data_IF_075024764987
#
_entry.id   IF_075024764987
#
_cell.length_a   1.000
_cell.length_b   1.000
_cell.length_c   1.000
_cell.angle_alpha   90.00
_cell.angle_beta   90.00
_cell.angle_gamma   90.00
#
_symmetry.space_group_name_H-M   'P 1'
#
loop_
_entity.id
_entity.type
_entity.pdbx_description
1 polymer ?
#
# COMPACT_ATOMS: atom_id res chain seq x y z
N UNK A 1 -8.21 -3.19 27.24
CA UNK A 1 -8.02 -1.97 26.65
C UNK A 1 -8.03 -2.23 25.17
N UNK A 2 -9.24 -1.65 24.34
CA UNK A 2 -9.42 -1.91 22.98
C UNK A 2 -8.02 -1.84 21.90
N UNK A 3 -8.24 -2.28 20.95
CA UNK A 3 -6.35 -2.27 19.85
C UNK A 3 -6.14 -0.81 19.77
N UNK A 4 -7.47 -0.08 19.44
CA UNK A 4 -7.06 1.69 19.22
C UNK A 4 -6.38 2.08 20.26
N UNK A 5 -7.21 1.94 21.31
CA UNK A 5 -6.31 2.42 22.70
C UNK A 5 -4.97 2.45 22.74
N UNK A 6 -4.81 0.60 22.48
CA UNK A 6 -3.25 0.44 22.61
C UNK A 6 -2.70 0.88 21.76
N UNK A 7 -3.08 0.99 20.69
CA UNK A 7 -2.13 1.90 19.23
C UNK A 7 -2.20 3.38 19.62
N UNK A 8 -3.08 4.42 19.92
CA UNK A 8 -2.66 5.64 20.75
C UNK A 8 -2.00 5.45 21.87
N UNK A 9 -2.22 5.02 22.80
CA UNK A 9 -0.78 5.27 24.13
C UNK A 9 0.51 4.65 23.39
N UNK A 10 0.86 3.69 22.50
CA UNK A 10 1.71 3.64 22.04
C UNK A 10 2.50 5.04 20.88
N UNK A 11 1.60 5.20 20.53
CA UNK A 11 2.02 6.56 19.45
C UNK A 11 2.39 7.69 20.32
N UNK A 12 1.88 7.72 20.91
CA UNK A 12 1.89 9.04 22.09
C UNK A 12 3.85 8.54 23.03
N UNK A 13 3.19 7.32 23.52
CA UNK A 13 4.87 7.13 24.18
C UNK A 13 5.95 7.39 23.06
N UNK A 14 5.80 6.79 21.97
CA UNK A 14 6.92 6.50 21.30
C UNK A 14 7.18 8.23 20.78
N UNK A 15 6.24 8.87 20.36
CA UNK A 15 6.16 10.39 20.12
C UNK A 15 7.10 10.99 21.08
N UNK A 16 6.80 10.65 22.41
CA UNK A 16 7.98 11.60 23.35
C UNK A 16 9.16 10.71 23.84
N UNK A 17 9.03 9.73 23.81
CA UNK A 17 10.35 8.93 24.15
C UNK A 17 11.66 8.74 23.52
N UNK A 18 10.91 8.59 21.55
CA UNK A 18 12.38 7.63 20.97
C UNK A 18 12.31 9.13 19.78
N UNK A 19 13.84 9.88 20.27
CA UNK A 19 14.29 11.22 19.14
C UNK A 19 13.56 11.23 17.91
N UNK A 20 14.58 9.85 17.05
CA UNK A 20 14.16 9.82 16.16
C UNK A 20 12.97 9.75 15.49
N UNK A 21 11.82 9.20 15.89
CA UNK A 21 10.53 8.94 15.65
C UNK A 21 9.87 10.81 15.74
N UNK A 22 10.24 11.61 17.20
CA UNK A 22 9.51 12.87 17.50
C UNK A 22 10.42 13.47 16.55
N UNK A 23 11.61 13.21 15.76
CA UNK A 23 11.96 14.90 14.97
C UNK A 23 11.73 14.24 13.45
N UNK A 24 11.59 12.95 13.05
CA UNK A 24 11.19 12.65 11.66
C UNK A 24 9.56 12.77 11.60
N UNK A 25 9.08 12.94 12.70
CA UNK A 25 7.53 13.19 12.43
C UNK A 25 7.20 14.83 12.37
N UNK A 26 7.86 15.54 12.86
CA UNK A 26 7.86 17.33 12.91
C UNK A 26 8.66 17.30 11.57
N UNK A 27 9.11 16.90 11.08
CA UNK A 27 9.94 17.21 9.88
C UNK A 27 8.90 16.84 8.94
N UNK A 28 8.28 16.05 8.85
CA UNK A 28 6.80 15.51 7.97
C UNK A 28 5.89 16.53 8.65
N UNK A 29 5.75 17.13 9.57
CA UNK A 29 4.15 17.88 9.87
C UNK A 29 4.63 19.34 9.04
N UNK A 30 6.37 19.57 8.57
CA UNK A 30 6.90 21.05 7.56
C UNK A 30 6.29 20.44 6.05
N UNK A 31 6.19 19.06 6.08
CA UNK A 31 7.13 18.60 4.56
C UNK A 31 6.11 19.61 3.37
N UNK A 32 6.86 20.24 2.22
CA UNK A 32 5.92 20.64 1.55
C UNK A 32 5.19 19.49 0.26
N UNK A 33 3.87 20.03 0.31
CA UNK A 33 2.98 19.49 -0.30
C UNK A 33 2.70 19.78 -1.50
N UNK A 34 2.10 19.22 -2.96
CA UNK A 34 1.71 19.98 -4.10
C UNK A 34 1.18 19.20 -3.92
N UNK A 35 -0.26 19.84 -4.86
CA UNK A 35 -1.31 18.86 -5.97
C UNK A 35 -0.76 18.96 -7.32
N UNK A 36 -1.05 17.70 -7.97
CA UNK A 36 -1.38 18.00 -9.25
C UNK A 36 -2.18 17.32 -10.17
N UNK A 37 -2.98 17.89 -10.73
CA UNK A 37 -4.35 17.32 -11.40
C UNK A 37 -4.15 16.60 -12.80
N UNK A 38 -4.53 15.46 -12.91
CA UNK A 38 -4.38 14.51 -13.67
C UNK A 38 -5.61 14.56 -14.45
N UNK A 39 -6.10 13.71 -15.57
CA UNK A 39 -7.21 13.36 -16.52
C UNK A 39 -8.49 13.58 -15.29
N UNK A 40 -8.40 12.66 -14.46
CA UNK A 40 -9.56 12.11 -13.84
C UNK A 40 -9.41 12.08 -12.37
N UNK A 41 -8.08 12.25 -11.93
CA UNK A 41 -7.68 12.25 -10.04
C UNK A 41 -6.97 13.42 -9.98
N UNK A 42 -6.83 13.41 -8.70
CA UNK A 42 -5.50 14.63 -8.02
C UNK A 42 -4.50 13.81 -7.54
N UNK A 43 -3.04 14.05 -7.68
CA UNK A 43 -1.96 13.51 -7.16
C UNK A 43 -1.47 14.78 -6.29
N UNK A 44 -0.96 14.44 -5.11
CA UNK A 44 -0.50 15.21 -4.03
C UNK A 44 1.39 14.59 -4.15
N UNK A 45 1.93 15.45 -4.02
CA UNK A 45 3.76 15.30 -3.95
C UNK A 45 3.77 16.16 -2.56
N UNK A 46 4.30 14.87 -1.88
CA UNK A 46 5.38 15.04 -0.62
C UNK A 46 6.62 15.35 -0.70
N UNK A 47 7.26 16.07 -0.29
CA UNK A 47 9.01 16.41 -0.58
C UNK A 47 9.25 15.89 1.36
N UNK A 48 9.77 14.48 1.21
CA UNK A 48 9.84 13.81 2.13
C UNK A 48 11.41 13.42 2.16
N UNK A 49 12.49 13.74 2.41
CA UNK A 49 14.03 13.41 2.51
C UNK A 49 14.14 12.39 3.00
N UNK A 50 13.00 11.80 4.32
CA UNK A 50 13.78 11.13 4.64
C UNK A 50 13.40 9.77 4.54
N UNK A 51 12.27 9.75 3.35
CA UNK A 51 12.07 8.63 2.59
C UNK A 51 13.27 7.96 1.38
N UNK A 52 14.04 8.87 1.42
CA UNK A 52 15.41 8.36 0.90
C UNK A 52 15.84 6.82 1.00
N UNK A 53 15.74 6.73 2.28
CA UNK A 53 16.40 5.32 3.18
C UNK A 53 15.24 4.20 2.27
N UNK A 54 14.02 4.46 1.89
CA UNK A 54 13.25 3.64 1.82
C UNK A 54 13.07 3.79 -0.01
N UNK A 55 13.11 4.35 -0.23
CA UNK A 55 12.93 4.65 -1.65
C UNK A 55 14.15 3.64 -2.77
N UNK A 56 15.56 4.37 -2.00
CA UNK A 56 16.87 3.82 -2.24
C UNK A 56 17.17 1.87 -1.98
N UNK A 57 16.13 1.81 -1.08
CA UNK A 57 16.47 0.12 -0.60
C UNK A 57 16.80 -0.79 -1.99
N UNK A 58 17.98 -1.60 -1.22
CA UNK A 58 18.41 -2.48 -2.29
C UNK A 58 17.84 -4.00 -1.76
N UNK A 59 16.89 -4.34 -2.62
CA UNK A 59 15.83 -5.46 -2.42
C UNK A 59 16.07 -7.06 -3.08
N UNK A 60 17.46 -6.64 -4.05
CA UNK A 60 18.15 -8.32 -4.44
C UNK A 60 18.58 -8.94 -3.26
N UNK A 61 18.36 -10.16 -3.93
CA UNK A 61 18.90 -11.42 -2.80
C UNK A 61 20.07 -11.27 -2.08
N UNK A 62 21.06 -10.91 -2.80
CA UNK A 62 22.21 -11.02 -1.67
C UNK A 62 22.19 -9.50 -1.07
N UNK A 63 21.87 -8.43 -1.13
CA UNK A 63 21.75 -7.43 -0.09
C UNK A 63 20.96 -7.98 1.06
N UNK A 64 19.56 -8.21 -0.02
CA UNK A 64 18.92 -8.97 1.53
C UNK A 64 19.74 -10.33 2.70
N UNK A 65 20.06 -10.92 1.90
CA UNK A 65 20.95 -12.03 2.82
C UNK A 65 21.85 -11.45 4.06
N UNK A 66 22.72 -10.25 3.34
CA UNK A 66 23.87 -9.51 3.77
C UNK A 66 23.34 -8.50 4.89
N UNK A 67 22.25 -8.17 5.08
CA UNK A 67 22.04 -7.07 6.11
C UNK A 67 20.86 -7.81 7.30
N UNK A 68 21.21 -7.40 8.25
CA UNK A 68 19.83 -7.79 9.91
C UNK A 68 18.38 -7.54 9.17
N UNK A 69 18.13 -8.39 9.30
CA UNK A 69 16.32 -7.79 8.93
C UNK A 69 15.61 -6.77 10.20
N UNK A 70 15.61 -5.60 9.92
CA UNK A 70 14.92 -4.92 10.41
C UNK A 70 13.94 -4.65 11.08
N UNK A 71 13.01 -5.66 10.88
CA UNK A 71 11.20 -6.42 11.50
C UNK A 71 11.56 -7.30 12.30
N UNK A 72 12.85 -7.68 12.19
CA UNK A 72 12.92 -9.17 13.82
C UNK A 72 13.16 -7.98 14.59
N UNK A 73 12.26 -9.07 16.06
CA UNK A 73 12.79 -8.32 17.10
C UNK A 73 14.37 -7.90 17.98
N UNK A 74 15.12 -8.57 17.30
CA UNK A 74 16.40 -8.88 17.78
C UNK A 74 17.66 -7.69 17.36
N UNK A 75 16.62 -6.98 16.10
CA UNK A 75 17.24 -6.23 15.70
C UNK A 75 16.54 -4.88 15.54
N UNK A 76 15.93 -4.78 16.26
CA UNK A 76 15.22 -3.65 16.47
C UNK A 76 15.39 -2.49 17.50
N UNK A 77 15.66 -1.46 17.64
CA UNK A 77 16.05 -0.30 18.31
C UNK A 77 15.41 -0.56 20.08
N UNK A 78 15.61 -0.86 20.97
CA UNK A 78 15.39 -0.69 22.15
C UNK A 78 14.11 0.08 22.72
N UNK A 79 14.07 1.36 22.56
CA UNK A 79 13.34 2.26 22.05
C UNK A 79 11.93 1.87 21.01
N UNK A 80 11.78 1.05 20.44
CA UNK A 80 11.04 0.72 19.61
C UNK A 80 9.79 -0.62 20.38
N UNK A 81 8.78 0.46 20.35
CA UNK A 81 7.81 -0.69 21.52
C UNK A 81 6.81 -1.17 20.56
N UNK A 82 6.31 -2.23 20.94
CA UNK A 82 5.41 -2.72 20.24
C UNK A 82 3.98 -2.93 21.21
N UNK A 83 3.10 -3.32 20.27
CA UNK A 83 1.29 -3.52 20.69
C UNK A 83 1.59 -5.21 19.80
N UNK A 84 1.45 -6.32 20.36
CA UNK A 84 1.01 -7.68 19.58
C UNK A 84 -0.75 -7.81 19.30
N UNK A 85 -0.49 -8.16 18.11
CA UNK A 85 -2.39 -8.54 17.92
C UNK A 85 -2.14 -10.28 17.37
N UNK A 86 -3.26 -10.49 17.46
CA UNK A 86 -3.32 -12.07 17.14
C UNK A 86 -2.33 -13.33 17.48
N UNK A 87 -1.42 -12.94 17.94
CA UNK A 87 -0.30 -13.78 18.14
C UNK A 87 0.40 -13.91 17.20
N UNK A 88 0.45 -13.60 16.02
CA UNK A 88 0.98 -13.69 14.65
C UNK A 88 1.76 -12.25 14.64
N UNK A 89 1.08 -11.33 14.91
CA UNK A 89 1.91 -9.77 14.17
C UNK A 89 2.08 -8.51 15.82
N UNK A 90 3.39 -7.97 15.43
CA UNK A 90 3.63 -6.41 16.06
C UNK A 90 3.23 -5.21 15.34
N UNK A 91 2.57 -4.69 16.26
CA UNK A 91 2.29 -3.37 15.48
C UNK A 91 3.28 -1.89 16.35
N UNK A 92 3.72 -1.48 15.25
CA UNK A 92 4.53 -0.24 15.91
C UNK A 92 4.72 0.73 15.09
N UNK A 93 5.03 1.85 15.80
CA UNK A 93 4.74 3.49 14.86
C UNK A 93 6.25 3.12 13.90
N UNK A 94 5.95 3.11 12.67
CA UNK A 94 7.05 3.17 11.52
C UNK A 94 7.54 4.80 11.98
N UNK A 95 9.13 4.71 12.02
CA UNK A 95 10.13 5.69 12.18
C UNK A 95 10.69 6.57 10.99
N UNK A 96 10.09 6.16 10.17
CA UNK A 96 10.18 7.30 8.71
C UNK A 96 8.91 7.37 7.85
N UNK A 97 7.48 8.29 8.77
CA UNK A 97 6.44 8.38 8.17
C UNK A 97 6.48 8.83 6.85
N UNK A 98 4.73 8.36 6.05
CA UNK A 98 4.76 9.13 5.03
C UNK A 98 3.46 9.98 6.00
N UNK A 99 3.06 9.05 6.22
CA UNK A 99 1.54 9.87 6.71
C UNK A 99 1.92 10.38 8.09
N UNK A 100 0.74 11.52 8.15
CA UNK A 100 0.29 11.71 9.87
C UNK A 100 0.92 11.26 11.13
N UNK A 101 0.15 9.86 11.10
CA UNK A 101 0.29 8.68 11.78
C UNK A 101 0.42 7.50 10.67
N UNK A 102 1.60 6.78 11.32
CA UNK A 102 2.32 5.44 10.36
C UNK A 102 2.43 4.83 10.97
N UNK A 103 2.28 3.52 10.97
CA UNK A 103 2.22 1.98 11.47
C UNK A 103 2.94 1.36 10.55
N UNK A 104 3.73 0.14 11.39
CA UNK A 104 4.15 -0.61 10.85
C UNK A 104 3.86 -2.35 11.37
N UNK A 105 2.98 -3.04 10.93
CA UNK A 105 2.47 -4.43 11.34
C UNK A 105 3.40 -5.98 10.71
N UNK A 106 4.26 -6.10 11.54
CA UNK A 106 5.10 -7.17 11.07
C UNK A 106 4.92 -8.09 11.38
N UNK A 107 4.99 -9.47 10.67
CA UNK A 107 4.76 -10.93 11.61
C UNK A 107 5.91 -11.06 12.68
N UNK A 108 5.74 -11.92 13.54
CA UNK A 108 6.27 -12.06 14.64
C UNK A 108 7.53 -13.09 13.81
N UNK A 109 6.93 -13.67 13.25
CA UNK A 109 7.98 -14.39 12.24
C UNK A 109 8.62 -13.99 11.26
N UNK A 110 9.78 -14.61 10.95
CA UNK A 110 10.24 -14.36 9.96
C UNK A 110 10.20 -14.64 8.75
N UNK A 111 8.96 -14.69 8.02
CA UNK A 111 8.51 -14.82 6.89
C UNK A 111 8.43 -14.40 6.02
N UNK A 112 8.65 -14.81 4.47
CA UNK A 112 8.73 -14.28 3.41
C UNK A 112 7.29 -13.35 3.34
N UNK A 113 7.08 -12.09 2.29
CA UNK A 113 6.83 -11.09 1.98
C UNK A 113 5.43 -11.89 1.10
N UNK A 114 4.38 -12.66 1.38
CA UNK A 114 3.15 -12.95 0.29
C UNK A 114 1.91 -12.88 1.35
N UNK A 115 0.98 -12.78 0.46
CA UNK A 115 -0.21 -12.36 0.89
C UNK A 115 -1.06 -13.57 0.61
N UNK A 116 -0.88 -14.51 1.66
CA UNK A 116 -1.89 -16.11 1.77
C UNK A 116 -3.52 -15.80 2.33
N UNK A 117 -4.26 -16.38 1.81
CA UNK A 117 -5.57 -16.55 2.63
C UNK A 117 -5.62 -16.24 3.87
N UNK A 118 -5.34 -16.59 4.70
CA UNK A 118 -4.82 -16.11 5.79
C UNK A 118 -4.41 -15.14 6.06
N UNK A 119 -3.92 -14.40 5.77
CA UNK A 119 -3.13 -13.45 5.72
C UNK A 119 -4.39 -11.86 5.22
N UNK A 120 -4.74 -12.17 4.00
CA UNK A 120 -6.17 -11.80 3.44
C UNK A 120 -6.66 -11.81 5.26
N UNK A 121 -7.44 -12.67 5.19
CA UNK A 121 -8.30 -12.39 6.88
C UNK A 121 -7.87 -11.41 7.73
N UNK A 122 -6.42 -11.84 7.83
CA UNK A 122 -6.07 -11.01 9.31
C UNK A 122 -5.91 -9.13 8.48
N UNK A 123 -5.60 -8.70 7.30
CA UNK A 123 -5.94 -7.75 6.74
C UNK A 123 -7.19 -7.14 7.25
N UNK A 124 -8.14 -7.50 6.84
CA UNK A 124 -9.75 -7.54 6.40
C UNK A 124 -10.22 -7.42 7.70
N UNK A 125 -9.66 -8.14 8.80
CA UNK A 125 -10.09 -8.04 10.24
C UNK A 125 -9.53 -6.84 10.87
N UNK A 126 -8.23 -6.84 10.74
CA UNK A 126 -7.25 -5.39 10.89
C UNK A 126 -7.80 -3.63 10.27
N UNK A 127 -8.21 -4.12 8.97
CA UNK A 127 -9.32 -3.28 8.69
C UNK A 127 -10.91 -2.93 9.54
N UNK A 128 -11.56 -3.44 10.06
CA UNK A 128 -12.78 -3.41 10.95
C UNK A 128 -12.04 -3.21 12.23
N UNK A 129 -10.95 -3.67 12.71
CA UNK A 129 -10.92 -3.36 14.25
C UNK A 129 -10.43 -2.15 13.98
N UNK A 130 -9.87 -1.24 12.92
CA UNK A 130 -8.95 -0.26 12.88
C UNK A 130 -9.77 0.88 12.09
N UNK A 131 -10.95 1.50 12.17
CA UNK A 131 -11.67 2.23 11.18
C UNK A 131 -10.79 3.36 10.97
N UNK A 132 -10.30 3.93 11.37
CA UNK A 132 -9.39 5.48 11.71
C UNK A 132 -8.31 4.89 10.42
N UNK A 133 -8.58 3.89 10.23
CA UNK A 133 -6.55 3.79 9.58
C UNK A 133 -7.03 2.95 7.77
N UNK A 134 -5.78 3.39 7.25
CA UNK A 134 -5.99 2.79 5.93
C UNK A 134 -4.82 1.45 5.70
N UNK A 135 -5.35 0.18 5.83
CA UNK A 135 -4.26 -0.50 6.11
C UNK A 135 -3.56 -0.71 4.41
N UNK A 136 -2.45 -1.17 4.24
CA UNK A 136 -2.00 -0.83 3.10
C UNK A 136 -0.69 -2.23 2.68
N UNK A 137 -0.63 -3.10 1.37
CA UNK A 137 0.45 -4.04 1.32
C UNK A 137 1.06 -3.95 -0.16
N UNK A 138 2.42 -4.04 0.69
CA UNK A 138 3.30 -4.04 -0.77
C UNK A 138 3.54 -5.52 -0.98
N UNK A 139 3.76 -6.21 -2.42
CA UNK A 139 3.66 -6.95 -2.55
C UNK A 139 5.30 -7.31 -2.88
N UNK A 140 6.23 -8.34 -2.79
CA UNK A 140 7.02 -8.41 -2.38
C UNK A 140 8.13 -7.94 -3.88
N UNK A 141 7.65 -7.85 -4.85
CA UNK A 141 8.25 -7.11 -6.34
C UNK A 141 7.39 -5.46 -6.68
N UNK A 142 7.22 -5.42 -5.75
CA UNK A 142 6.18 -3.88 -5.71
C UNK A 142 6.07 -3.04 -5.01
N UNK A 143 7.18 -2.76 -4.21
CA UNK A 143 7.85 -1.50 -3.44
C UNK A 143 8.11 -1.99 -1.77
N UNK A 144 7.80 -3.07 -1.62
CA UNK A 144 8.24 -3.94 -0.30
C UNK A 144 10.14 -3.50 0.26
N UNK A 145 10.44 -2.64 1.03
CA UNK A 145 11.07 -2.38 1.37
C UNK A 145 12.23 -3.99 2.04
N UNK A 146 11.13 -4.75 2.69
CA UNK A 146 11.61 -6.50 3.40
C UNK A 146 10.60 -6.98 2.97
N UNK A 147 10.81 -7.54 1.80
CA UNK A 147 10.13 -8.78 1.00
C UNK A 147 10.55 -10.12 1.70
N UNK A 148 11.59 -9.99 2.57
CA UNK A 148 12.14 -11.25 3.48
C UNK A 148 11.49 -11.30 4.38
N UNK A 149 10.69 -10.23 5.10
CA UNK A 149 9.85 -10.24 6.13
C UNK A 149 8.12 -9.81 6.07
N UNK A 150 7.42 -10.39 6.01
CA UNK A 150 5.73 -10.29 5.70
C UNK A 150 5.41 -9.19 6.97
N UNK A 151 4.68 -8.59 6.19
CA UNK A 151 4.32 -6.89 7.00
C UNK A 151 3.36 -6.72 6.15
N UNK A 152 2.15 -5.68 6.87
CA UNK A 152 1.63 -4.64 6.93
C UNK A 152 2.07 -3.39 6.82
N UNK A 153 0.58 -2.58 6.45
CA UNK A 153 1.35 -0.69 6.99
C UNK A 153 0.15 -0.02 7.35
N UNK A 154 -0.24 0.80 8.14
CA UNK A 154 -0.87 1.35 8.05
C UNK A 154 -0.99 2.73 8.26
N UNK A 155 -2.26 4.02 7.70
CA UNK A 155 -1.95 5.58 8.09
C UNK A 155 -3.36 5.67 8.10
N UNK A 156 -3.18 7.25 8.56
CA UNK A 156 -4.47 7.14 8.86
C UNK A 156 -5.75 7.79 7.61
N UNK A 157 -6.96 7.65 8.28
CA UNK A 157 -7.79 7.64 6.92
C UNK A 157 -7.94 9.32 6.41
N UNK A 158 -8.16 9.08 5.45
CA UNK A 158 -8.53 10.84 4.86
C UNK A 158 -6.99 11.24 3.89
N UNK A 159 -6.03 10.54 4.00
CA UNK A 159 -4.85 11.09 3.96
C UNK A 159 -4.75 10.65 2.40
N UNK A 160 -5.05 10.14 1.57
CA UNK A 160 -5.34 9.62 0.45
C UNK A 160 -6.28 9.46 -0.35
N UNK A 161 -5.73 10.44 -1.75
CA UNK A 161 -7.14 10.74 -2.41
C UNK A 161 -8.01 9.92 -2.90
N UNK A 162 -7.46 8.70 -3.59
CA UNK A 162 -8.12 7.37 -4.00
C UNK A 162 -9.21 7.20 -3.05
N UNK A 163 -8.92 7.22 -1.63
CA UNK A 163 -9.87 6.09 -0.83
C UNK A 163 -11.25 7.03 -0.82
N UNK A 164 -11.58 8.18 -1.07
CA UNK A 164 -12.76 8.79 -1.03
C UNK A 164 -13.24 8.65 -2.18
N UNK A 165 -12.09 9.23 -3.93
CA UNK A 165 -12.41 9.00 -4.74
C UNK A 165 -13.38 7.34 -5.61
N UNK A 166 -12.56 6.56 -5.23
CA UNK A 166 -13.59 5.09 -5.46
C UNK A 166 -14.71 4.90 -4.93
N UNK A 167 -15.23 5.60 -3.73
CA UNK A 167 -16.52 5.50 -3.46
C UNK A 167 -17.65 6.37 -4.63
N UNK A 168 -17.15 6.91 -5.28
CA UNK A 168 -17.90 7.43 -6.13
C UNK A 168 -18.93 6.67 -6.98
N UNK A 169 -20.31 6.70 -6.73
CA UNK A 169 -20.93 5.50 -7.29
C UNK A 169 -21.12 5.97 -8.98
N UNK A 170 -20.44 7.29 -9.46
CA UNK A 170 -20.39 7.03 -10.90
C UNK A 170 -19.00 6.34 -11.77
N UNK A 171 -18.30 5.85 -10.86
CA UNK A 171 -17.13 4.97 -10.73
C UNK A 171 -17.61 3.52 -11.61
N UNK A 172 -18.45 3.20 -11.01
CA UNK A 172 -18.99 1.97 -10.72
C UNK A 172 -20.81 1.46 -11.29
N UNK A 173 -20.99 2.00 -12.69
CA UNK A 173 -22.58 1.55 -13.63
C UNK A 173 -21.65 -0.05 -13.74
N UNK A 174 -23.17 -0.66 -14.12
CA UNK A 174 -23.16 -2.33 -13.89
C UNK A 174 -22.08 -2.82 -15.16
N UNK A 175 -21.57 -2.24 -16.21
CA UNK A 175 -20.84 -2.82 -16.72
C UNK A 175 -18.98 -2.46 -16.44
N UNK A 176 -18.77 -1.63 -15.20
CA UNK A 176 -17.78 -1.76 -14.60
C UNK A 176 -17.63 -2.71 -13.06
N UNK A 177 -18.72 -3.20 -13.02
CA UNK A 177 -18.97 -4.36 -12.30
C UNK A 177 -18.72 -5.92 -12.68
N UNK A 178 -17.78 -6.64 -12.47
CA UNK A 178 -17.22 -7.79 -12.57
C UNK A 178 -18.60 -8.68 -12.14
N UNK A 179 -19.19 -8.50 -10.95
CA UNK A 179 -19.62 -9.50 -10.18
C UNK A 179 -20.38 -8.46 -9.02
N UNK A 180 -21.60 -8.46 -8.99
CA UNK A 180 -22.11 -8.02 -7.30
C UNK A 180 -23.50 -8.77 -7.10
N UNK A 181 -23.44 -8.64 -5.97
CA UNK A 181 -24.72 -9.32 -4.71
C UNK A 181 -25.60 -8.06 -4.15
N UNK A 182 -26.25 -8.70 -3.41
CA UNK A 182 -27.18 -7.86 -2.16
C UNK A 182 -25.62 -7.12 -1.21
N UNK A 183 -25.09 -7.81 -1.16
CA UNK A 183 -24.32 -7.49 0.02
C UNK A 183 -22.58 -6.72 -0.17
N UNK A 184 -22.99 -6.61 -1.71
CA UNK A 184 -21.64 -5.94 -2.32
C UNK A 184 -20.91 -6.39 -3.59
N UNK A 185 -20.18 -5.77 -4.39
CA UNK A 185 -19.64 -6.18 -5.56
C UNK A 185 -17.91 -5.73 -5.49
N UNK A 186 -17.49 -6.81 -6.80
CA UNK A 186 -16.46 -6.37 -7.00
C UNK A 186 -16.29 -6.04 -8.47
N UNK A 187 -15.43 -4.65 -8.56
CA UNK A 187 -15.17 -3.89 -9.81
C UNK A 187 -13.63 -3.31 -10.27
N UNK A 188 -13.72 -3.56 -11.74
CA UNK A 188 -12.74 -2.95 -12.49
C UNK A 188 -12.62 -1.73 -12.66
N UNK A 189 -11.51 -0.56 -12.80
CA UNK A 189 -11.89 0.81 -13.40
C UNK A 189 -10.61 1.48 -13.75
N UNK A 190 -10.23 1.89 -15.25
CA UNK A 190 -9.51 2.66 -15.47
C UNK A 190 -9.77 4.11 -14.95
N UNK A 191 -11.17 4.73 -14.96
CA UNK A 191 -11.16 6.02 -15.04
C UNK A 191 -10.74 7.24 -14.36
N UNK A 192 -9.69 6.67 -13.42
CA UNK A 192 -8.71 7.53 -11.90
C UNK A 192 -7.24 7.62 -12.37
N UNK A 193 -6.95 7.50 -13.72
CA UNK A 193 -6.01 7.69 -14.61
C UNK A 193 -4.90 6.23 -14.35
N UNK A 194 -5.36 5.01 -13.69
CA UNK A 194 -4.47 3.98 -13.12
C UNK A 194 -5.53 2.87 -13.37
N UNK A 195 -5.60 1.31 -13.71
CA UNK A 195 -6.11 0.49 -13.56
C UNK A 195 -5.99 -0.42 -12.09
N UNK A 196 -7.26 -0.22 -11.38
CA UNK A 196 -7.50 -0.65 -10.45
C UNK A 196 -8.63 -1.36 -10.16
N UNK A 197 -8.76 -2.25 -8.94
CA UNK A 197 -9.95 -3.74 -8.95
C UNK A 197 -10.04 -2.77 -7.70
N UNK A 198 -11.65 -2.62 -7.32
CA UNK A 198 -12.39 -2.36 -6.26
C UNK A 198 -13.13 -3.27 -5.89
N UNK A 199 -13.58 -3.67 -4.69
CA UNK A 199 -14.05 -4.83 -3.70
C UNK A 199 -14.72 -4.09 -2.63
N UNK A 200 -15.71 -3.57 -2.34
CA UNK A 200 -16.56 -2.96 -1.56
C UNK A 200 -17.96 -3.97 -0.70
N UNK A 201 -17.68 -4.78 0.29
CA UNK A 201 -18.84 -5.45 0.89
C UNK A 201 -19.02 -5.10 1.84
N UNK A 202 -20.52 -5.83 2.29
CA UNK A 202 -20.51 -5.22 4.01
C UNK A 202 -20.63 -6.29 4.95
N UNK A 203 -20.10 -7.73 4.32
CA UNK A 203 -19.63 -8.87 4.85
C UNK A 203 -17.89 -9.23 4.74
N UNK A 204 -16.66 -8.76 5.41
CA UNK A 204 -15.68 -9.70 5.23
C UNK A 204 -15.25 -10.15 4.60
N UNK A 205 -15.79 -11.35 4.99
CA UNK A 205 -15.84 -13.14 4.58
C UNK A 205 -15.99 -12.52 2.29
N UNK A 206 -16.84 -12.03 2.23
CA UNK A 206 -17.04 -11.96 0.85
C UNK A 206 -15.91 -11.30 0.14
N UNK A 207 -15.61 -10.04 0.94
CA UNK A 207 -14.69 -9.28 0.52
C UNK A 207 -13.06 -10.18 0.53
N UNK A 208 -12.96 -10.98 1.66
CA UNK A 208 -12.07 -11.99 1.18
C UNK A 208 -11.85 -13.04 0.21
N UNK A 209 -13.30 -13.41 0.31
CA UNK A 209 -13.75 -14.58 -1.13
C UNK A 209 -13.05 -13.72 -2.41
N UNK A 210 -13.58 -12.58 -2.70
CA UNK A 210 -13.54 -11.53 -4.28
C UNK A 210 -12.41 -11.59 -3.81
N UNK A 211 -11.56 -10.97 -3.05
CA UNK A 211 -9.89 -10.80 -3.23
C UNK A 211 -9.08 -12.04 -3.56
N UNK A 212 -9.33 -13.66 -2.77
CA UNK A 212 -8.52 -14.79 -3.08
C UNK A 212 -9.02 -14.81 -4.24
N UNK A 213 -9.95 -14.97 -5.08
CA UNK A 213 -10.39 -14.88 -6.53
C UNK A 213 -9.62 -14.24 -7.17
N UNK A 214 -10.04 -12.73 -7.04
CA UNK A 214 -8.89 -11.83 -8.03
C UNK A 214 -7.09 -12.22 -7.86
N UNK A 215 -6.60 -12.75 -6.85
CA UNK A 215 -5.56 -13.05 -6.76
C UNK A 215 -5.13 -14.16 -7.27
N UNK A 216 -5.76 -15.10 -7.69
CA UNK A 216 -5.60 -16.13 -8.42
C UNK A 216 -6.34 -16.07 -9.78
N UNK A 217 -7.18 -15.37 -9.97
CA UNK A 217 -6.74 -14.90 -11.69
C UNK A 217 -5.57 -14.31 -12.24
N UNK A 218 -5.38 -13.69 -11.45
CA UNK A 218 -3.70 -12.51 -12.02
C UNK A 218 -2.76 -13.50 -11.58
N UNK A 219 -2.38 -14.13 -10.69
CA UNK A 219 -1.88 -15.71 -10.73
C UNK A 219 -1.87 -16.39 -11.94
N UNK A 220 -3.02 -16.79 -12.46
CA UNK A 220 -3.37 -17.32 -14.17
C UNK A 220 -2.70 -16.63 -15.15
N UNK A 221 -3.16 -15.08 -14.46
CA UNK A 221 -2.77 -14.50 -15.56
C UNK A 221 -1.66 -13.84 -16.10
N UNK A 222 -0.95 -14.23 -15.41
CA UNK A 222 0.82 -14.03 -15.15
C UNK A 222 1.46 -14.98 -15.60
N UNK A 223 0.96 -16.31 -15.43
CA UNK A 223 1.70 -17.69 -15.81
C UNK A 223 2.80 -18.18 -14.74
N UNK A 224 2.55 -17.59 -14.10
CA UNK A 224 3.45 -17.41 -12.59
C UNK A 224 3.08 -18.49 -11.32
N UNK A 225 3.50 -19.54 -10.90
CA UNK A 225 3.02 -19.89 -9.82
C UNK A 225 3.44 -19.01 -8.48
N UNK A 226 4.30 -17.99 -8.48
CA UNK A 226 4.45 -17.21 -7.14
C UNK A 226 3.26 -16.10 -6.82
N UNK A 227 3.28 -15.32 -5.62
CA UNK A 227 2.35 -14.10 -5.89
C UNK A 227 2.41 -13.31 -7.01
N UNK A 228 1.36 -12.48 -7.22
CA UNK A 228 1.16 -11.60 -8.32
C UNK A 228 1.85 -10.33 -8.06
N UNK A 229 2.62 -9.66 -9.44
CA UNK A 229 2.40 -8.41 -8.85
C UNK A 229 1.26 -7.17 -8.45
N UNK A 230 1.48 -6.93 -6.99
CA UNK A 230 0.21 -5.80 -6.25
C UNK A 230 0.73 -5.06 -5.55
N UNK A 231 -0.27 -3.83 -5.68
CA UNK A 231 -0.11 -3.25 -4.06
C UNK A 231 -1.78 -3.11 -3.90
N UNK A 232 -2.22 -2.86 -2.57
CA UNK A 232 -3.51 -2.88 -2.09
C UNK A 232 -3.59 -1.97 -0.73
N UNK A 233 -4.87 -1.58 -1.15
CA UNK A 233 -5.44 -0.34 0.13
C UNK A 233 -6.31 -1.33 0.58
N UNK A 234 -6.67 -1.46 2.48
CA UNK A 234 -7.58 -1.92 2.80
C UNK A 234 -8.27 -0.88 3.91
N UNK A 235 -9.50 -0.95 3.91
CA UNK A 235 -10.15 0.28 5.14
C UNK A 235 -11.62 0.06 5.22
N UNK A 236 -12.30 -0.13 6.01
CA UNK A 236 -13.58 0.08 6.65
C UNK A 236 -14.21 1.36 6.22
N UNK A 237 -15.21 1.42 6.05
CA UNK A 237 -16.03 2.64 5.64
C UNK A 237 -17.94 2.90 6.00
N UNK A 238 -18.04 3.22 7.23
CA UNK A 238 -19.08 2.59 7.72
C UNK A 238 -19.19 1.05 7.80
N UNK A 239 -20.08 0.25 7.55
CA UNK A 239 -20.86 -0.87 7.15
C UNK A 239 -19.74 -1.47 6.61
N UNK A 240 -19.19 -0.95 5.19
CA UNK A 240 -18.43 -1.40 4.27
C UNK A 240 -16.80 -2.04 4.55
N UNK A 241 -16.49 -2.74 4.54
CA UNK A 241 -15.19 -3.77 3.80
C UNK A 241 -14.69 -2.80 2.22
N UNK A 242 -13.56 -2.36 2.51
CA UNK A 242 -13.28 -1.89 0.88
C UNK A 242 -12.14 -2.14 0.94
N UNK A 243 -11.41 -2.73 -0.28
CA UNK A 243 -10.33 -3.05 -0.90
C UNK A 243 -9.77 -2.67 -1.83
N UNK A 244 -8.70 -1.77 -2.35
CA UNK A 244 -8.27 -1.75 -4.00
C UNK A 244 -7.16 -2.35 -3.95
N UNK A 245 -7.03 -3.10 -5.17
CA UNK A 245 -5.79 -3.65 -5.72
C UNK A 245 -5.50 -3.27 -7.01
N UNK A 246 -4.29 -2.75 -7.18
CA UNK A 246 -3.40 -2.20 -8.08
C UNK A 246 -2.74 -3.51 -8.48
N UNK A 247 -3.40 -4.06 -9.74
CA UNK A 247 -2.16 -5.12 -10.51
C UNK A 247 -0.77 -4.40 -11.32
N UNK A 248 0.14 -5.02 -10.59
CA UNK A 248 1.08 -4.08 -11.38
C UNK A 248 2.33 -5.34 -12.23
N UNK A 249 3.05 -4.34 -13.37
CA UNK A 249 3.74 -5.18 -14.23
C UNK A 249 5.37 -4.76 -13.73
N UNK A 250 5.42 -3.71 -13.63
CA UNK A 250 6.49 -4.05 -12.95
C UNK A 250 7.37 -3.20 -11.59
N UNK A 251 8.11 -3.43 -10.85
CA UNK A 251 8.86 -3.21 -9.72
C UNK A 251 9.40 -1.11 -9.70
N UNK A 252 10.04 -0.80 -10.82
CA UNK A 252 10.16 0.45 -9.83
C UNK A 252 10.67 0.76 -12.28
N UNK A 253 10.46 2.23 -12.17
CA UNK A 253 10.21 2.77 -13.46
C UNK A 253 11.76 2.21 -14.26
N UNK A 254 11.58 2.65 -15.68
CA UNK A 254 12.62 2.80 -16.35
C UNK A 254 13.99 3.99 -15.63
N UNK A 255 13.23 4.98 -15.76
CA UNK A 255 14.17 6.29 -14.38
C UNK A 255 14.53 5.83 -13.79
N UNK A 256 14.08 5.14 -13.46
CA UNK A 256 14.46 5.19 -11.68
C UNK A 256 16.04 5.52 -11.17
N UNK A 257 16.32 6.08 -10.50
CA UNK A 257 17.84 6.64 -10.35
C UNK A 257 17.87 7.69 -9.61
N UNK A 258 19.47 8.38 -9.67
CA UNK A 258 19.59 9.52 -8.86
C UNK A 258 20.79 10.57 -10.11
N UNK A 259 20.74 9.93 -11.31
CA UNK A 259 21.30 10.38 -12.63
C UNK A 259 20.93 11.62 -13.24
N UNK A 260 21.02 12.39 -13.93
CA UNK A 260 20.48 13.28 -14.78
C UNK A 260 19.03 12.46 -15.45
N UNK A 261 17.90 12.79 -15.68
CA UNK A 261 16.96 12.55 -16.40
C UNK A 261 16.34 11.43 -15.63
N UNK A 262 16.95 10.72 -14.31
CA UNK A 262 16.34 9.67 -13.43
C UNK A 262 15.67 10.37 -12.36
N UNK A 263 14.70 9.62 -11.74
CA UNK A 263 13.90 10.09 -10.50
C UNK A 263 14.28 8.52 -9.23
N UNK A 264 14.08 9.13 -8.14
CA UNK A 264 14.07 8.37 -6.98
C UNK A 264 12.89 8.17 -6.67
N UNK A 265 12.51 7.30 -7.08
CA UNK A 265 11.18 7.43 -7.15
C UNK A 265 10.81 5.88 -6.86
N UNK A 266 10.42 4.82 -5.97
CA UNK A 266 10.03 3.35 -6.04
C UNK A 266 8.48 3.59 -5.40
N UNK A 267 7.71 3.44 -6.65
CA UNK A 267 6.26 3.90 -6.47
C UNK A 267 5.37 2.35 -5.61
N UNK A 268 4.42 2.91 -4.42
CA UNK A 268 4.27 1.49 -4.45
C UNK A 268 2.59 1.61 -3.58
N UNK A 269 1.85 1.01 -2.82
CA UNK A 269 0.40 1.29 -2.69
C UNK A 269 0.03 2.93 -1.88
N UNK A 270 1.05 3.21 -1.45
CA UNK A 270 0.52 5.39 -1.04
C UNK A 270 0.22 5.52 -2.25
N UNK A 271 1.75 5.75 -3.38
CA UNK A 271 1.93 6.63 -4.58
C UNK A 271 0.53 6.02 -5.83
N UNK A 272 0.51 4.90 -5.65
CA UNK A 272 -0.86 4.87 -6.57
C UNK A 272 -2.30 5.24 -6.18
N UNK A 273 -2.60 5.37 -4.35
CA UNK A 273 -2.84 5.86 -3.57
C UNK A 273 -3.07 7.62 -3.60
N UNK A 274 -2.74 7.77 -4.68
CA UNK A 274 -2.31 9.38 -5.03
C UNK A 274 -1.70 10.26 -3.97
N UNK A 275 -0.98 9.59 -3.24
CA UNK A 275 0.33 10.14 -2.16
C UNK A 275 1.84 10.21 -2.70
N UNK A 276 2.66 10.58 -3.58
CA UNK A 276 3.74 10.50 -4.05
C UNK A 276 4.88 11.39 -3.39
N UNK A 277 5.27 10.32 -2.76
CA UNK A 277 6.44 11.15 -1.26
C UNK A 277 8.29 10.83 -2.17
N UNK A 278 8.33 11.91 -2.57
CA UNK A 278 9.51 12.22 -3.22
C UNK A 278 10.55 12.12 -2.34
N UNK A 279 11.72 11.80 -2.30
CA UNK A 279 12.96 11.72 -1.15
C UNK A 279 13.96 13.12 -1.61
N UNK A 280 14.10 13.35 -2.83
CA UNK A 280 14.00 14.73 -3.96
C UNK A 280 13.23 15.55 -4.01
N UNK A 281 14.73 16.68 -3.69
CA UNK A 281 13.90 18.58 -3.96
C UNK A 281 13.94 18.41 -5.13
N UNK A 282 14.52 17.62 -6.24
CA UNK A 282 14.66 18.16 -7.61
C UNK A 282 13.36 17.38 -8.05
N UNK A 283 13.34 16.01 -7.83
CA UNK A 283 12.19 15.33 -8.44
C UNK A 283 10.79 15.75 -7.72
N UNK A 284 10.43 16.61 -6.56
CA UNK A 284 9.32 17.04 -5.56
C UNK A 284 9.37 18.32 -6.56
N UNK A 285 10.19 19.03 -7.86
CA UNK A 285 9.77 20.68 -7.86
C UNK A 285 9.35 20.16 -9.47
N UNK A 286 10.16 19.33 -10.05
CA UNK A 286 10.06 19.05 -11.47
C UNK A 286 8.90 18.20 -12.15
N UNK A 287 8.27 17.25 -11.15
CA UNK A 287 7.50 16.12 -11.64
C UNK A 287 6.25 16.56 -12.41
N UNK A 288 5.93 17.05 -13.26
CA UNK A 288 4.68 16.87 -13.96
C UNK A 288 3.45 16.00 -14.03
N UNK A 289 2.38 16.31 -14.47
CA UNK A 289 1.02 15.24 -14.52
C UNK A 289 1.54 14.40 -15.65
N UNK A 290 1.95 14.50 -17.09
CA UNK A 290 2.51 13.79 -18.08
C UNK A 290 2.96 12.59 -17.58
N UNK A 291 4.06 12.91 -17.02
CA UNK A 291 5.49 12.04 -16.03
C UNK A 291 4.79 11.32 -15.17
N UNK A 292 3.50 11.64 -14.23
CA UNK A 292 2.50 11.19 -13.47
C UNK A 292 1.84 9.91 -13.70
N UNK A 293 1.27 10.33 -15.21
CA UNK A 293 0.64 9.59 -15.84
C UNK A 293 1.19 7.94 -16.59
N UNK A 294 2.84 8.91 -16.94
CA UNK A 294 3.58 7.88 -17.85
C UNK A 294 4.51 6.83 -16.87
N UNK A 295 4.42 6.95 -15.45
CA UNK A 295 4.62 6.34 -14.63
C UNK A 295 3.83 5.13 -14.09
N UNK A 296 2.17 5.67 -14.26
CA UNK A 296 1.22 4.81 -14.01
C UNK A 296 1.05 3.81 -15.34
N UNK A 297 1.35 4.26 -16.21
CA UNK A 297 0.96 3.59 -17.62
C UNK A 297 2.30 2.16 -17.47
N UNK A 298 3.70 3.12 -17.39
CA UNK A 298 4.55 1.77 -16.76
C UNK A 298 4.54 0.58 -15.79
N UNK A 299 4.10 1.12 -14.93
CA UNK A 299 4.06 0.70 -13.73
C UNK A 299 2.67 -0.47 -13.39
N UNK A 300 1.48 -0.19 -13.97
CA UNK A 300 0.60 -1.10 -13.59
C UNK A 300 -0.05 -1.59 -14.88
N UNK A 301 -0.47 -2.87 -14.58
CA UNK A 301 -0.93 -3.88 -15.64
C UNK A 301 -1.61 -3.04 -17.57
N UNK A 302 -1.39 -3.61 -18.00
CA UNK A 302 -1.98 -2.51 -19.31
C UNK A 302 -3.02 -3.26 -19.92
N UNK A 303 -3.98 -3.32 -20.82
CA UNK A 303 -5.36 -4.05 -21.34
C UNK A 303 -5.13 -5.27 -21.04
N UNK A 304 -4.59 -5.61 -22.23
CA UNK A 304 -4.54 -6.81 -23.03
C UNK A 304 -4.05 -7.59 -21.29
N UNK A 305 -3.75 -7.82 -20.36
CA UNK A 305 -3.29 -8.20 -19.20
C UNK A 305 -4.78 -8.00 -18.40
N UNK A 306 -5.41 -7.14 -18.07
CA UNK A 306 -6.58 -6.59 -17.20
C UNK A 306 -7.68 -7.80 -18.03
N UNK A 307 -7.87 -7.89 -19.38
CA UNK A 307 -8.97 -8.66 -20.22
C UNK A 307 -8.21 -10.18 -19.42
N UNK A 308 -7.15 -10.45 -19.68
CA UNK A 308 -6.84 -11.92 -19.09
C UNK A 308 -7.24 -11.90 -17.66
N UNK A 309 -7.22 -11.22 -16.63
CA UNK A 309 -7.32 -11.21 -15.23
C UNK A 309 -8.92 -11.40 -14.87
N UNK A 310 -9.86 -10.58 -15.61
CA UNK A 310 -11.51 -10.83 -15.62
C UNK A 310 -11.35 -12.16 -15.77
N UNK A 311 -11.08 -12.43 -17.56
CA UNK A 311 -11.42 -13.73 -18.09
C UNK A 311 -11.30 -15.08 -16.66
N UNK A 312 -9.78 -15.12 -16.43
CA UNK A 312 -9.67 -15.89 -15.02
C UNK A 312 -10.32 -15.78 -13.67
N UNK A 313 -10.76 -14.69 -13.52
CA UNK A 313 -11.85 -14.58 -12.44
C UNK A 313 -13.03 -15.29 -12.73
N UNK A 314 -13.43 -15.29 -13.63
CA UNK A 314 -15.07 -15.65 -14.66
C UNK A 314 -14.82 -17.50 -14.37
N UNK A 315 -13.58 -17.72 -14.53
CA UNK A 315 -13.45 -19.31 -14.77
C UNK A 315 -13.03 -19.52 -13.07
N UNK A 316 -12.38 -18.47 -11.97
CA UNK A 316 -12.25 -18.84 -10.64
C UNK A 316 -13.67 -19.46 -9.89
#
# INVERSE_FOLDING_TARGET
>A
MKLNEQIDALIDRQLRQWPLVRDNYATLERAALRSVSLAHSEVILQHNPERRRSSAARVDAASLAARPCFLCREHQPIEQETVEWGGAYKIQVNPYPIFPLHLTIASLEHTPQRLLPRRIDHMLQLAELLPDWVLFYNGPHCGASAPDHMHFQAGCKGFLPLCDEVLDPALWPDDERIEATGDGFIGMTQRLDRPLFFIRCERRELAGFYLARLQLAMMQASGSGDEPMQNLLCWQDGDYCNVVVFPRRKHRPDCYGEGEGQLLLSPASVDLGGVWACASRRDYDTLTASQLQALYDELCADNATLVRIIDHFYQT
#
